data_IF_074823379311
#
_entry.id   IF_074823379311
#
_cell.length_a   1.000
_cell.length_b   1.000
_cell.length_c   1.000
_cell.angle_alpha   90.00
_cell.angle_beta   90.00
_cell.angle_gamma   90.00
#
_symmetry.space_group_name_H-M   'P 1'
#
loop_
_entity.id
_entity.type
_entity.pdbx_description
1 polymer ?
#
# COMPACT_ATOMS: atom_id res chain seq x y z
N UNK A 1 -20.95 39.63 -22.97
CA UNK A 1 -19.57 39.82 -21.70
C UNK A 1 -19.24 38.14 -21.37
N UNK A 2 -18.17 37.61 -22.08
CA UNK A 2 -18.10 35.71 -21.92
C UNK A 2 -17.59 35.52 -20.72
N UNK A 3 -17.70 34.22 -19.97
CA UNK A 3 -17.04 33.65 -19.30
C UNK A 3 -15.99 32.67 -19.48
N UNK A 4 -14.57 33.57 -19.33
CA UNK A 4 -13.51 32.78 -19.72
C UNK A 4 -13.40 31.03 -18.86
N UNK A 5 -13.81 29.93 -20.09
CA UNK A 5 -13.17 28.66 -19.29
C UNK A 5 -11.86 28.38 -19.39
N UNK A 6 -11.11 28.98 -18.23
CA UNK A 6 -9.82 28.68 -18.02
C UNK A 6 -9.20 27.20 -17.99
N UNK A 7 -9.30 26.21 -18.96
CA UNK A 7 -8.95 24.81 -18.92
C UNK A 7 -7.11 24.56 -18.25
N UNK A 8 -7.87 24.47 -16.82
CA UNK A 8 -6.50 24.00 -16.24
C UNK A 8 -5.92 22.81 -16.84
N UNK A 9 -3.98 22.59 -17.01
CA UNK A 9 -3.25 22.20 -17.64
C UNK A 9 -3.10 20.81 -17.03
N UNK A 10 -3.44 19.54 -17.85
CA UNK A 10 -3.40 18.24 -16.91
C UNK A 10 -2.26 17.44 -16.87
N UNK A 11 -1.12 18.40 -16.53
CA UNK A 11 0.68 17.71 -16.50
C UNK A 11 1.22 18.08 -15.49
N UNK A 12 0.86 18.27 -14.25
CA UNK A 12 1.34 17.65 -12.90
C UNK A 12 1.36 16.86 -11.83
N UNK A 13 0.87 15.78 -12.76
CA UNK A 13 0.83 14.83 -11.91
C UNK A 13 1.89 13.73 -12.62
N UNK A 14 3.09 12.53 -11.77
CA UNK A 14 3.37 11.86 -12.08
C UNK A 14 2.33 10.95 -12.53
N UNK A 15 2.73 10.02 -13.63
CA UNK A 15 1.75 9.11 -14.43
C UNK A 15 1.36 8.01 -12.93
N UNK A 16 0.54 8.02 -12.70
CA UNK A 16 -0.06 7.17 -11.74
C UNK A 16 0.36 5.50 -12.46
N UNK A 17 1.44 4.85 -11.62
CA UNK A 17 1.50 3.62 -12.19
C UNK A 17 0.63 2.59 -11.63
N UNK A 18 -0.19 2.08 -13.01
CA UNK A 18 -0.89 0.66 -12.38
C UNK A 18 -0.85 0.04 -11.50
N UNK A 19 -1.54 -0.83 -10.68
CA UNK A 19 -1.81 -1.78 -10.06
C UNK A 19 -0.89 -3.14 -10.58
N UNK A 20 -0.95 -2.89 -11.83
CA UNK A 20 0.11 -3.85 -12.51
C UNK A 20 1.14 -3.54 -12.81
N UNK A 21 1.83 -1.96 -12.80
CA UNK A 21 3.15 -1.88 -12.75
C UNK A 21 3.79 -2.52 -11.58
N UNK A 22 2.94 -2.01 -10.51
CA UNK A 22 3.57 -1.82 -8.87
C UNK A 22 3.63 -3.32 -8.30
N UNK A 23 2.92 -4.56 -9.12
CA UNK A 23 2.91 -5.94 -9.26
C UNK A 23 4.49 -6.37 -9.53
N UNK A 24 4.51 -6.02 -10.65
CA UNK A 24 5.82 -5.90 -11.47
C UNK A 24 7.06 -5.65 -10.89
N UNK A 25 7.22 -4.24 -10.58
CA UNK A 25 8.08 -3.88 -10.02
C UNK A 25 8.69 -4.00 -8.34
N UNK A 26 7.44 -3.95 -7.61
CA UNK A 26 7.86 -4.84 -6.26
C UNK A 26 7.77 -6.21 -6.14
N UNK A 27 7.11 -6.60 -6.80
CA UNK A 27 7.22 -8.19 -7.09
C UNK A 27 8.90 -8.83 -7.37
N UNK A 28 9.37 -7.86 -8.12
CA UNK A 28 10.61 -8.08 -8.63
C UNK A 28 11.74 -7.91 -7.41
N UNK A 29 11.49 -6.58 -6.83
CA UNK A 29 12.82 -6.40 -6.16
C UNK A 29 12.55 -7.00 -4.89
N UNK A 30 11.11 -7.78 -4.43
CA UNK A 30 10.50 -8.52 -3.25
C UNK A 30 11.53 -10.12 -3.75
N UNK A 31 11.57 -10.55 -4.96
CA UNK A 31 12.58 -12.18 -5.44
C UNK A 31 13.65 -11.86 -5.35
N UNK A 32 14.37 -10.77 -6.17
CA UNK A 32 15.93 -10.39 -5.75
C UNK A 32 16.29 -10.28 -4.55
N UNK A 33 15.44 -9.57 -3.33
CA UNK A 33 15.96 -10.17 -1.96
C UNK A 33 15.32 -11.39 -1.79
N UNK A 34 14.57 -12.12 -1.89
CA UNK A 34 14.34 -13.60 -1.40
C UNK A 34 16.08 -14.30 -2.21
N UNK A 35 15.72 -14.05 -3.16
CA UNK A 35 17.58 -14.92 -3.77
C UNK A 35 18.44 -14.69 -3.37
N UNK A 36 18.96 -13.65 -3.13
CA UNK A 36 20.50 -12.54 -2.17
C UNK A 36 20.34 -12.95 -0.73
N UNK A 37 19.09 -13.52 0.45
CA UNK A 37 19.24 -13.55 1.30
C UNK A 37 19.35 -15.32 1.47
N UNK A 38 18.49 -15.73 0.66
CA UNK A 38 17.92 -17.25 1.07
C UNK A 38 18.51 -18.28 0.08
N UNK A 39 18.82 -17.64 -0.98
CA UNK A 39 19.23 -18.61 -2.13
C UNK A 39 18.03 -18.95 -2.94
N UNK A 40 16.97 -18.11 -2.72
CA UNK A 40 15.79 -18.74 -3.36
C UNK A 40 14.80 -19.26 -2.77
N UNK A 41 15.23 -19.97 -0.99
CA UNK A 41 14.66 -20.88 -0.60
C UNK A 41 13.52 -20.08 0.16
N UNK A 42 12.43 -19.95 0.84
CA UNK A 42 11.53 -19.95 1.90
C UNK A 42 12.08 -20.20 3.04
N UNK A 43 13.03 -19.77 3.63
CA UNK A 43 13.51 -19.90 5.43
C UNK A 43 12.13 -19.20 6.45
N UNK A 44 11.18 -20.40 6.03
CA UNK A 44 10.54 -20.33 7.36
C UNK A 44 9.26 -20.52 6.99
N UNK A 45 8.17 -20.56 7.99
CA UNK A 45 6.78 -21.30 8.05
C UNK A 45 5.34 -21.09 7.82
N UNK A 46 6.24 -20.54 6.08
CA UNK A 46 4.57 -19.90 5.62
C UNK A 46 5.07 -19.82 3.92
N UNK A 47 4.63 -19.93 3.10
CA UNK A 47 4.18 -20.11 1.68
C UNK A 47 4.18 -18.31 1.13
N UNK A 48 4.66 -17.64 0.51
CA UNK A 48 4.20 -16.16 0.55
C UNK A 48 3.04 -16.43 -0.12
N UNK A 49 2.10 -15.67 0.71
CA UNK A 49 0.82 -15.77 0.40
C UNK A 49 0.01 -14.18 -0.29
N UNK A 50 -0.14 -13.78 -1.95
CA UNK A 50 -1.14 -13.24 -1.86
C UNK A 50 -2.35 -12.69 -1.92
N UNK A 51 -2.34 -11.26 -0.84
CA UNK A 51 -3.47 -11.07 -0.77
C UNK A 51 -4.40 -9.67 -1.64
N UNK A 52 -5.37 -9.64 -1.36
CA UNK A 52 -6.09 -8.69 -2.27
C UNK A 52 -6.13 -7.75 -1.61
N UNK A 53 -6.35 -6.31 -2.35
CA UNK A 53 -6.41 -4.69 -1.52
C UNK A 53 -7.95 -5.10 -0.80
N UNK A 54 -8.77 -5.78 -1.15
CA UNK A 54 -10.35 -5.69 -0.35
C UNK A 54 -10.07 -6.61 0.74
N UNK A 55 -9.40 -8.06 0.77
CA UNK A 55 -9.59 -8.98 1.63
C UNK A 55 -8.73 -8.13 2.45
N UNK A 56 -7.57 -7.16 2.60
CA UNK A 56 -6.97 -6.72 3.78
C UNK A 56 -8.01 -5.82 4.26
N UNK A 57 -8.68 -4.82 3.21
CA UNK A 57 -9.57 -3.85 3.85
C UNK A 57 -10.56 -4.52 4.74
N UNK A 58 -11.19 -5.23 4.45
CA UNK A 58 -12.03 -6.04 5.10
C UNK A 58 -11.54 -6.25 6.54
N UNK A 59 -10.50 -6.85 6.50
CA UNK A 59 -9.65 -7.43 8.10
C UNK A 59 -9.36 -6.71 8.62
N UNK A 60 -9.32 -5.53 8.11
CA UNK A 60 -9.07 -4.37 9.07
C UNK A 60 -9.79 -2.70 9.00
N UNK A 61 -10.98 -4.15 8.98
CA UNK A 61 -12.61 -2.74 8.74
C UNK A 61 -12.37 -1.53 8.60
N UNK A 62 -11.83 -1.00 6.81
CA UNK A 62 -11.15 -0.36 6.23
C UNK A 62 -10.13 0.49 7.14
N UNK A 63 -9.51 0.02 7.74
CA UNK A 63 -7.86 0.93 8.17
C UNK A 63 -8.58 1.68 9.56
N UNK A 64 -9.50 1.00 10.03
CA UNK A 64 -9.90 1.22 11.64
C UNK A 64 -8.88 2.35 12.51
N UNK A 65 -9.29 3.23 13.11
CA UNK A 65 -8.07 3.79 13.64
C UNK A 65 -7.97 2.77 15.01
N UNK A 66 -9.48 2.79 15.89
CA UNK A 66 -9.37 1.50 16.77
C UNK A 66 -8.79 0.20 16.72
N UNK A 67 -8.32 -0.19 15.43
CA UNK A 67 -7.33 -1.61 15.29
C UNK A 67 -6.35 -1.05 15.53
N UNK A 68 -5.54 -0.26 15.36
CA UNK A 68 -4.39 0.44 15.55
C UNK A 68 -3.66 0.22 16.63
N UNK A 69 -2.34 -0.86 16.47
CA UNK A 69 -1.23 -1.49 17.71
C UNK A 69 -0.11 -0.46 17.24
N UNK A 70 0.10 -0.31 16.89
CA UNK A 70 1.52 0.92 16.90
C UNK A 70 1.60 1.91 15.58
N UNK A 71 1.77 3.05 15.30
CA UNK A 71 2.51 4.24 14.84
C UNK A 71 3.80 3.67 14.52
N UNK A 72 4.17 4.27 13.01
CA UNK A 72 5.48 4.39 12.89
C UNK A 72 5.68 5.56 11.88
N UNK A 73 6.92 6.78 12.17
CA UNK A 73 6.67 7.81 10.94
C UNK A 73 6.47 7.24 9.27
N UNK A 74 6.61 5.58 9.08
CA UNK A 74 6.85 5.36 7.96
C UNK A 74 5.38 4.36 7.42
N UNK A 75 4.81 3.98 8.72
CA UNK A 75 3.50 2.83 8.99
C UNK A 75 2.55 3.04 9.90
N UNK A 76 1.69 2.58 9.51
CA UNK A 76 0.44 2.04 10.78
C UNK A 76 0.28 0.56 10.64
N UNK A 77 0.38 0.10 11.79
CA UNK A 77 0.12 -1.69 12.32
C UNK A 77 -1.40 -1.80 12.64
N UNK A 78 -1.89 -2.53 12.08
CA UNK A 78 -3.94 -2.60 12.36
C UNK A 78 -3.56 -4.14 12.71
N UNK A 79 -4.55 -4.40 13.88
CA UNK A 79 -4.76 -5.67 14.08
C UNK A 79 -6.13 -6.27 13.30
N UNK A 80 -6.16 -7.54 12.83
CA UNK A 80 -6.58 -7.72 12.04
C UNK A 80 -7.01 -9.07 12.02
N UNK A 81 -8.31 -9.68 11.34
CA UNK A 81 -8.62 -11.56 11.37
C UNK A 81 -8.82 -11.83 9.95
N UNK A 82 -7.89 -12.57 9.46
CA UNK A 82 -7.68 -12.72 8.03
C UNK A 82 -7.44 -14.79 8.46
N UNK A 83 -8.65 -15.07 7.75
CA UNK A 83 -8.92 -16.63 7.28
C UNK A 83 -8.97 -17.44 8.65
N UNK A 84 -9.52 -16.88 9.57
CA UNK A 84 -9.85 -16.76 10.83
C UNK A 84 -8.60 -17.14 12.01
N UNK A 85 -7.50 -16.27 11.68
CA UNK A 85 -5.95 -16.03 12.60
C UNK A 85 -6.24 -14.50 12.70
N UNK A 86 -5.82 -14.26 13.79
CA UNK A 86 -5.66 -12.57 14.09
C UNK A 86 -4.16 -12.67 13.50
N UNK A 87 -3.59 -11.31 12.79
CA UNK A 87 -2.76 -11.14 12.27
C UNK A 87 -2.58 -9.79 12.33
N UNK A 88 -1.31 -8.98 12.07
CA UNK A 88 -0.81 -7.55 12.13
C UNK A 88 -0.35 -6.99 10.91
N UNK A 89 -1.26 -5.99 9.97
CA UNK A 89 -1.50 -5.65 8.91
C UNK A 89 -0.54 -4.25 9.02
N UNK A 90 0.48 -4.55 8.29
CA UNK A 90 1.63 -3.19 8.21
C UNK A 90 1.18 -2.24 6.88
N UNK A 91 0.44 -1.27 7.10
CA UNK A 91 0.28 -0.06 5.87
C UNK A 91 1.25 1.03 5.90
N UNK A 92 2.06 1.41 4.81
CA UNK A 92 2.83 2.32 4.05
C UNK A 92 1.99 3.68 4.47
N UNK A 93 2.85 4.29 5.06
CA UNK A 93 2.02 5.88 4.81
C UNK A 93 3.22 6.15 3.83
N UNK A 94 2.78 6.57 2.63
CA UNK A 94 3.29 8.27 1.74
C UNK A 94 2.89 8.92 2.64
N UNK A 95 4.06 10.12 2.47
CA UNK A 95 3.29 11.56 2.87
C UNK A 95 2.60 12.15 2.26
N UNK A 96 1.49 12.07 2.50
CA UNK A 96 0.87 13.68 1.56
C UNK A 96 0.89 15.07 2.21
N UNK A 97 1.49 15.82 1.10
CA UNK A 97 1.79 17.11 1.71
C UNK A 97 0.68 17.80 2.05
N UNK A 98 0.52 18.40 3.02
CA UNK A 98 -0.93 19.01 3.44
C UNK A 98 -1.29 19.83 3.12
N UNK A 99 -0.83 20.67 2.05
CA UNK A 99 -0.87 21.79 1.01
C UNK A 99 -1.42 20.94 -0.17
N UNK A 100 -2.31 19.79 0.08
CA UNK A 100 -3.33 19.44 -1.23
C UNK A 100 -4.47 18.91 -1.42
N UNK A 101 -4.88 20.01 -0.69
CA UNK A 101 -7.01 20.92 -0.85
C UNK A 101 -5.98 22.12 -1.19
N UNK A 102 -7.26 22.73 -1.92
CA UNK A 102 -7.97 23.93 -2.54
C UNK A 102 -6.50 24.61 -3.71
N UNK A 103 -6.76 24.59 -5.02
CA UNK A 103 -7.06 24.95 -5.80
C UNK A 103 -7.12 24.47 -7.19
#
# INVERSE_FOLDING_TARGET
>A
MGQTQTKYNNNIWPNLESKEEYFIKNGGILLEKQIALNQGQLKGAGQLKIFSSREIEKATDSYNPDLIVNRNPYSTVYKATLEDRIVAVSARFTYKSPNSQID
#
